data_IF_489373008108
#
_entry.id   IF_489373008108
#
_cell.length_a   1.000
_cell.length_b   1.000
_cell.length_c   1.000
_cell.angle_alpha   90.00
_cell.angle_beta   90.00
_cell.angle_gamma   90.00
#
_symmetry.space_group_name_H-M   'P 1'
#
loop_
_entity.id
_entity.type
_entity.pdbx_description
1 polymer ?
#
# COMPACT_ATOMS: atom_id res chain seq x y z
N UNK A 1 -15.07 -4.39 30.63
CA UNK A 1 -14.57 -3.15 30.26
C UNK A 1 -12.89 -3.42 30.20
N UNK A 2 -12.28 -4.06 30.78
CA UNK A 2 -11.01 -5.17 30.93
C UNK A 2 -10.85 -5.50 29.59
N UNK A 3 -11.34 -7.08 28.82
CA UNK A 3 -11.92 -7.51 27.63
C UNK A 3 -11.63 -6.39 26.40
N UNK A 4 -12.16 -4.93 26.70
CA UNK A 4 -12.44 -4.30 25.12
C UNK A 4 -11.15 -3.43 25.02
N UNK A 5 -10.37 -2.59 26.47
CA UNK A 5 -8.94 -2.73 26.12
C UNK A 5 -7.79 -3.19 25.72
N UNK A 6 -8.20 -4.32 26.54
CA UNK A 6 -7.18 -6.00 25.49
C UNK A 6 -6.96 -5.83 23.96
N UNK A 7 -8.55 -6.26 23.62
CA UNK A 7 -8.86 -6.13 22.00
C UNK A 7 -8.16 -4.75 21.14
N UNK A 8 -7.75 -3.81 22.04
CA UNK A 8 -7.41 -2.88 21.51
C UNK A 8 -6.13 -2.94 21.32
N UNK A 9 -5.00 -2.76 22.27
CA UNK A 9 -3.61 -3.64 22.61
C UNK A 9 -3.17 -4.21 21.52
N UNK A 10 -4.19 -5.40 21.22
CA UNK A 10 -3.60 -6.44 20.63
C UNK A 10 -3.68 -6.12 18.77
N UNK A 11 -5.15 -5.64 18.25
CA UNK A 11 -4.87 -4.80 17.51
C UNK A 11 -4.14 -3.55 16.59
N UNK A 12 -3.57 -3.02 17.53
CA UNK A 12 -2.41 -1.66 17.78
C UNK A 12 -1.34 -2.84 17.15
N UNK A 13 -0.73 -3.80 18.00
CA UNK A 13 0.11 -4.69 17.84
C UNK A 13 0.26 -5.27 16.73
N UNK A 14 -0.93 -5.45 16.06
CA UNK A 14 -0.88 -5.93 14.34
C UNK A 14 -0.20 -4.96 13.51
N UNK A 15 -0.99 -3.96 13.68
CA UNK A 15 -0.78 -2.87 12.87
C UNK A 15 0.81 -2.36 13.32
N UNK A 16 0.89 -2.40 14.01
CA UNK A 16 2.74 -1.83 13.98
C UNK A 16 3.46 -2.94 13.73
N UNK A 17 2.98 -4.30 13.22
CA UNK A 17 3.93 -5.05 12.86
C UNK A 17 3.47 -5.72 11.41
N UNK A 18 2.66 -5.16 10.89
CA UNK A 18 1.81 -5.50 9.84
C UNK A 18 0.93 -4.69 9.09
N UNK A 19 2.21 -3.71 8.11
CA UNK A 19 1.99 -2.90 7.20
C UNK A 19 0.55 -2.71 6.57
N UNK A 20 -0.39 -1.75 7.02
CA UNK A 20 -1.76 -2.28 5.90
C UNK A 20 -2.80 -3.08 6.81
N UNK A 21 -2.66 -3.32 7.96
CA UNK A 21 -3.59 -4.23 8.50
C UNK A 21 -5.04 -2.58 9.25
N UNK A 22 -6.04 -3.37 8.48
CA UNK A 22 -7.30 -2.11 8.22
C UNK A 22 -7.89 -1.84 9.71
N UNK A 23 -8.38 -1.26 9.83
CA UNK A 23 -9.80 -1.17 10.83
C UNK A 23 -10.85 -0.48 10.85
N UNK A 24 -11.99 0.01 11.82
CA UNK A 24 -13.15 0.23 11.43
C UNK A 24 -13.50 1.45 10.47
N UNK A 25 -12.49 2.49 10.82
CA UNK A 25 -12.44 4.16 10.66
C UNK A 25 -11.60 3.93 9.64
N UNK A 26 -10.91 3.15 9.01
CA UNK A 26 -10.09 3.54 7.93
C UNK A 26 -11.13 3.98 6.44
N UNK A 27 -9.99 5.11 6.37
CA UNK A 27 -10.63 5.81 5.18
C UNK A 27 -10.39 5.13 3.50
N UNK A 28 -11.62 5.17 2.78
CA UNK A 28 -11.60 4.81 1.24
C UNK A 28 -9.67 4.98 0.56
N UNK A 29 -9.37 6.21 0.99
CA UNK A 29 -8.05 6.63 0.49
C UNK A 29 -7.00 5.81 0.91
N UNK A 30 -6.96 5.65 2.39
CA UNK A 30 -5.48 4.80 2.97
C UNK A 30 -5.83 2.97 2.84
N UNK A 31 -7.06 3.09 2.45
CA UNK A 31 -7.47 1.50 1.97
C UNK A 31 -6.55 1.50 0.61
N UNK A 32 -7.12 2.45 -0.59
CA UNK A 32 -6.38 2.45 -1.65
C UNK A 32 -5.08 2.58 -2.07
N UNK A 33 -4.32 3.51 -1.08
CA UNK A 33 -3.06 3.95 -1.09
C UNK A 33 -2.47 1.78 -0.48
N UNK A 34 -2.80 1.28 0.16
CA UNK A 34 -1.94 0.45 0.25
C UNK A 34 -2.32 -1.00 -0.12
N UNK A 35 -3.71 -0.74 -1.16
CA UNK A 35 -3.75 -2.44 -2.42
C UNK A 35 -2.58 -1.61 -2.90
N UNK A 36 -2.83 -0.22 -3.42
CA UNK A 36 -1.98 -0.07 -4.49
C UNK A 36 -0.18 -0.08 -4.39
N UNK A 37 0.82 0.15 -3.31
CA UNK A 37 1.61 -0.04 -2.67
C UNK A 37 2.18 -1.87 -2.25
N UNK A 38 0.86 -2.91 -2.34
CA UNK A 38 0.71 -3.91 -2.59
C UNK A 38 0.91 -4.54 -3.73
N UNK A 39 0.45 -4.07 -4.58
CA UNK A 39 0.59 -3.82 -6.11
C UNK A 39 1.78 -3.87 -6.48
N UNK A 40 2.68 -2.61 -6.32
CA UNK A 40 3.93 -2.64 -7.01
C UNK A 40 4.92 -3.35 -6.47
N UNK A 41 4.50 -3.41 -4.94
CA UNK A 41 5.54 -4.82 -4.36
C UNK A 41 5.46 -5.84 -5.05
N UNK A 42 4.27 -6.05 -5.15
CA UNK A 42 4.53 -7.49 -5.91
C UNK A 42 4.84 -7.29 -7.48
N UNK A 43 4.66 -6.09 -8.17
CA UNK A 43 5.46 -6.35 -9.49
C UNK A 43 6.55 -6.36 -9.79
N UNK A 44 7.08 -5.41 -8.57
CA UNK A 44 8.82 -5.93 -8.38
C UNK A 44 9.32 -6.36 -8.09
N UNK A 45 8.61 -7.15 -7.38
CA UNK A 45 9.37 -8.76 -6.64
C UNK A 45 8.89 -10.11 -7.37
N UNK A 46 8.15 -9.79 -8.32
CA UNK A 46 7.60 -11.19 -9.35
C UNK A 46 8.43 -10.84 -10.41
N UNK A 47 9.55 -11.51 -10.87
CA UNK A 47 10.61 -11.38 -11.93
C UNK A 47 9.28 -11.43 -13.81
N UNK A 48 8.85 -12.44 -13.70
CA UNK A 48 7.83 -12.67 -14.84
C UNK A 48 6.88 -11.35 -15.14
N UNK A 49 6.13 -11.15 -13.78
CA UNK A 49 5.12 -9.89 -14.02
C UNK A 49 5.80 -8.69 -14.25
N UNK A 50 7.14 -8.31 -13.51
CA UNK A 50 7.98 -7.22 -13.96
C UNK A 50 8.67 -7.08 -15.81
N UNK A 51 9.14 -8.20 -15.69
CA UNK A 51 9.21 -8.31 -17.39
C UNK A 51 8.22 -8.11 -18.39
N UNK A 52 7.24 -8.72 -18.13
CA UNK A 52 5.36 -8.50 -18.56
C UNK A 52 5.17 -7.24 -18.64
N UNK A 53 5.77 -6.25 -17.66
CA UNK A 53 4.83 -5.01 -17.81
C UNK A 53 6.50 -4.06 -18.87
N UNK A 54 7.60 -4.64 -18.45
CA UNK A 54 8.82 -4.12 -18.92
C UNK A 54 8.93 -4.49 -20.79
N UNK A 55 8.56 -5.24 -21.23
CA UNK A 55 7.86 -5.72 -22.54
C UNK A 55 6.36 -5.04 -23.34
N UNK A 56 5.40 -4.60 -22.75
CA UNK A 56 4.13 -3.79 -22.97
C UNK A 56 4.58 -2.53 -22.92
N UNK A 57 5.40 -1.71 -22.40
CA UNK A 57 5.81 -0.66 -22.04
C UNK A 57 6.76 0.02 -23.34
N UNK A 58 7.81 -0.98 -23.28
CA UNK A 58 9.15 -0.68 -24.48
C UNK A 58 10.06 -0.49 -23.72
N UNK A 59 10.10 -0.93 -22.61
CA UNK A 59 10.95 -0.07 -21.25
C UNK A 59 12.29 -1.42 -21.09
N UNK A 60 12.85 -0.88 -20.78
CA UNK A 60 14.00 -1.72 -19.60
C UNK A 60 13.66 -2.42 -18.46
N UNK A 61 13.83 -3.12 -17.89
CA UNK A 61 13.31 -3.66 -16.73
C UNK A 61 13.99 -2.89 -15.74
N UNK A 62 15.02 -2.89 -15.74
CA UNK A 62 15.36 -1.04 -14.91
C UNK A 62 14.92 -0.46 -14.43
N UNK A 63 14.02 0.29 -15.63
CA UNK A 63 13.63 1.46 -16.00
C UNK A 63 11.93 1.24 -15.07
N UNK A 64 11.33 0.07 -15.47
CA UNK A 64 10.13 -0.23 -14.90
C UNK A 64 10.62 -0.79 -13.54
N UNK A 65 11.29 -1.35 -12.74
CA UNK A 65 11.23 -1.38 -11.55
C UNK A 65 11.83 0.24 -11.12
N UNK A 66 12.59 1.35 -11.39
CA UNK A 66 12.49 2.45 -10.95
C UNK A 66 11.40 3.20 -10.88
N UNK A 67 10.33 2.80 -11.80
CA UNK A 67 9.59 3.53 -12.23
C UNK A 67 8.55 2.95 -10.98
N UNK A 68 8.24 1.66 -10.57
CA UNK A 68 6.98 1.13 -9.63
C UNK A 68 7.62 1.89 -8.22
N UNK A 69 8.90 1.84 -8.21
CA UNK A 69 9.59 1.99 -6.90
C UNK A 69 9.43 3.60 -6.59
N UNK A 70 9.30 4.62 -7.83
CA UNK A 70 9.04 5.72 -7.71
C UNK A 70 7.30 6.27 -7.12
N UNK A 71 6.46 5.40 -8.27
CA UNK A 71 4.73 5.58 -7.76
C UNK A 71 4.40 4.84 -6.61
N UNK A 72 5.59 4.83 -5.53
CA UNK A 72 5.33 3.62 -4.66
C UNK A 72 4.70 4.58 -2.99
N UNK A 73 5.34 6.25 -3.59
CA UNK A 73 5.18 7.14 -2.33
C UNK A 73 3.45 7.82 -2.49
N UNK A 74 3.16 7.57 -3.90
CA UNK A 74 2.17 8.54 -3.83
C UNK A 74 1.10 7.99 -4.99
N UNK A 75 0.89 6.54 -4.84
CA UNK A 75 -0.04 5.90 -5.71
C UNK A 75 -1.26 6.57 -6.32
N UNK A 76 -2.07 7.68 -5.02
CA UNK A 76 -3.36 7.85 -5.22
C UNK A 76 -3.26 8.95 -5.43
N UNK A 77 -2.11 9.57 -5.21
CA UNK A 77 -2.23 11.03 -5.40
C UNK A 77 -2.36 12.09 -3.83
N UNK A 78 -2.31 13.16 -4.13
CA UNK A 78 -2.68 13.71 -2.79
C UNK A 78 -3.93 12.74 -2.22
N UNK A 79 -3.54 13.10 -0.49
CA UNK A 79 -5.22 12.60 0.31
C UNK A 79 -5.89 13.77 0.18
N UNK A 80 -7.43 13.69 0.20
CA UNK A 80 -8.01 14.56 0.50
C UNK A 80 -8.37 15.50 1.83
N UNK A 81 -8.53 16.58 1.82
CA UNK A 81 -8.79 17.69 2.32
C UNK A 81 -10.04 17.23 3.60
N UNK A 82 -9.23 16.75 4.77
CA UNK A 82 -9.83 16.76 6.15
C UNK A 82 -10.98 17.51 5.72
N UNK A 83 -12.35 16.80 5.98
CA UNK A 83 -12.98 17.98 6.42
C UNK A 83 -13.08 18.25 8.00
N UNK A 84 -12.92 19.53 8.31
CA UNK A 84 -12.49 19.82 9.68
C UNK A 84 -14.05 19.71 10.21
N UNK A 85 -14.03 18.88 11.45
CA UNK A 85 -15.15 18.97 12.39
C UNK A 85 -15.44 20.43 12.51
#
# INVERSE_FOLDING_TARGET
ASDRFNINSQLEHLQAKYVGTGHADLNRFEWAVNIQRDSYASYVGHYPILAYFSIAENESIGREHYNFMQKMLLPCGLPPEREDD
#
